data_IF_511312744515
#
_entry.id   IF_511312744515
#
_cell.length_a   1.000
_cell.length_b   1.000
_cell.length_c   1.000
_cell.angle_alpha   90.00
_cell.angle_beta   90.00
_cell.angle_gamma   90.00
#
_symmetry.space_group_name_H-M   'P 1'
#
loop_
_entity.id
_entity.type
_entity.pdbx_description
1 polymer ?
#
# COMPACT_ATOMS: atom_id res chain seq x y z
N UNK A 1 7.00 -15.87 -21.03
CA UNK A 1 5.79 -15.93 -21.46
C UNK A 1 5.54 -16.32 -22.71
N UNK A 2 5.82 -15.19 -23.36
CA UNK A 2 6.15 -15.89 -25.02
C UNK A 2 6.51 -17.87 -25.68
N UNK A 3 7.79 -18.18 -24.78
CA UNK A 3 7.47 -19.38 -25.11
C UNK A 3 7.32 -20.28 -24.36
N UNK A 4 6.41 -20.16 -23.72
CA UNK A 4 5.66 -21.51 -22.70
C UNK A 4 3.96 -21.14 -23.03
N UNK A 5 3.70 -19.87 -23.55
CA UNK A 5 2.18 -19.65 -23.92
C UNK A 5 1.76 -20.60 -25.35
N UNK A 6 0.95 -21.37 -24.88
CA UNK A 6 -0.16 -21.62 -26.31
C UNK A 6 -0.61 -20.50 -27.15
N UNK A 7 -0.48 -20.87 -28.27
CA UNK A 7 -1.27 -19.69 -29.47
C UNK A 7 -2.60 -19.44 -29.04
N UNK A 8 -3.35 -19.88 -28.26
CA UNK A 8 -5.02 -19.77 -27.83
C UNK A 8 -4.53 -19.49 -26.19
N UNK A 9 -3.74 -19.49 -25.45
CA UNK A 9 -3.13 -19.05 -24.39
C UNK A 9 -2.98 -17.95 -23.74
N UNK A 10 -3.49 -17.96 -22.38
CA UNK A 10 -4.03 -16.34 -21.93
C UNK A 10 -3.09 -16.21 -20.67
N UNK A 11 -1.87 -15.42 -20.32
CA UNK A 11 -1.37 -15.04 -19.04
C UNK A 11 -1.88 -14.07 -18.58
N UNK A 12 -2.29 -14.53 -17.16
CA UNK A 12 -3.12 -13.45 -16.30
C UNK A 12 -2.16 -12.90 -15.67
N UNK A 13 -2.00 -11.61 -15.34
CA UNK A 13 -0.88 -11.05 -14.58
C UNK A 13 -1.84 -9.88 -13.55
N UNK A 14 -1.05 -9.74 -11.95
CA UNK A 14 -2.16 -8.71 -11.51
C UNK A 14 -1.08 -8.02 -10.88
N UNK A 15 -1.24 -6.71 -10.34
CA UNK A 15 0.19 -5.73 -9.70
C UNK A 15 -0.50 -4.43 -9.88
N UNK A 16 -0.46 -4.12 -8.66
CA UNK A 16 -0.47 -2.38 -8.44
C UNK A 16 -0.62 -1.57 -9.73
N UNK A 17 -1.53 -0.75 -9.51
CA UNK A 17 -1.65 0.40 -11.01
C UNK A 17 -0.49 1.78 -10.29
N UNK A 18 -0.10 2.36 -10.86
CA UNK A 18 0.55 3.39 -10.52
C UNK A 18 0.21 4.27 -10.08
N UNK A 19 -1.17 5.08 -10.68
CA UNK A 19 -2.38 6.00 -10.52
C UNK A 19 -2.55 6.27 -9.05
N UNK A 20 -2.92 4.97 -8.66
CA UNK A 20 -3.70 5.24 -7.07
C UNK A 20 -2.14 5.41 -5.91
N UNK A 21 -1.02 4.76 -6.21
CA UNK A 21 0.19 4.90 -5.52
C UNK A 21 0.25 6.51 -5.02
N UNK A 22 0.22 7.29 -6.66
CA UNK A 22 0.45 9.06 -6.66
C UNK A 22 -0.22 9.75 -6.05
N UNK A 23 -1.61 8.85 -6.54
CA UNK A 23 -3.04 9.67 -6.07
C UNK A 23 -2.95 9.56 -4.59
N UNK A 24 -2.73 8.54 -3.92
CA UNK A 24 -2.96 8.42 -2.70
C UNK A 24 -1.92 8.68 -1.64
N UNK A 25 -0.88 8.74 -2.31
CA UNK A 25 0.21 8.86 -1.59
C UNK A 25 0.67 7.82 -0.95
N UNK A 26 0.79 6.55 -1.65
CA UNK A 26 0.87 5.53 -1.02
C UNK A 26 2.52 4.89 -0.97
N UNK A 27 2.93 5.53 -0.57
CA UNK A 27 4.62 5.58 -1.28
C UNK A 27 5.57 4.61 -0.33
N UNK A 28 4.33 3.84 0.68
CA UNK A 28 4.93 2.83 1.55
C UNK A 28 4.60 1.28 0.59
N UNK A 29 4.07 1.56 -0.69
CA UNK A 29 4.63 0.44 -1.22
C UNK A 29 5.84 0.20 -2.41
N UNK A 30 6.57 1.18 -1.93
CA UNK A 30 7.83 1.60 -2.44
C UNK A 30 8.93 0.68 -1.50
N UNK A 31 9.49 -0.35 -1.78
CA UNK A 31 10.32 -1.23 -1.27
C UNK A 31 10.81 -2.29 -2.28
N UNK A 32 11.86 -2.49 -1.45
CA UNK A 32 13.00 -3.55 -2.37
C UNK A 32 12.38 -5.06 -3.00
N UNK A 33 11.17 -5.57 -2.68
CA UNK A 33 10.55 -6.24 -3.82
C UNK A 33 9.98 -5.81 -4.63
N UNK A 34 9.45 -4.72 -4.63
CA UNK A 34 8.81 -3.62 -5.90
C UNK A 34 9.70 -2.98 -6.58
N UNK A 35 9.86 -3.78 -7.39
CA UNK A 35 11.33 -3.11 -8.80
C UNK A 35 10.63 -2.07 -9.66
N UNK A 36 9.34 -2.46 -10.18
CA UNK A 36 8.92 -1.72 -11.01
C UNK A 36 6.70 -1.42 -10.24
N UNK A 37 6.54 -0.07 -10.93
CA UNK A 37 5.35 0.52 -10.44
C UNK A 37 4.84 0.86 -11.93
N UNK A 38 3.38 0.10 -12.48
CA UNK A 38 3.15 -0.45 -13.36
C UNK A 38 2.00 0.59 -13.96
N UNK A 39 1.88 1.29 -15.39
CA UNK A 39 0.41 1.61 -16.06
C UNK A 39 0.77 1.08 -16.83
N UNK A 40 -0.46 0.98 -17.55
CA UNK A 40 -1.08 0.07 -18.95
C UNK A 40 -0.68 0.70 -19.84
N UNK A 41 0.10 2.00 -20.04
CA UNK A 41 1.10 2.44 -21.23
C UNK A 41 2.22 2.10 -21.29
N UNK A 42 3.31 1.59 -19.82
CA UNK A 42 4.25 1.13 -19.94
C UNK A 42 4.35 -0.53 -20.44
N UNK A 43 3.11 -0.87 -19.34
CA UNK A 43 2.69 -2.23 -20.07
C UNK A 43 2.60 -2.89 -21.28
N UNK A 44 1.56 -1.63 -21.90
CA UNK A 44 1.71 -2.39 -23.29
C UNK A 44 2.59 -2.15 -24.22
N UNK A 45 3.29 -1.33 -24.07
CA UNK A 45 4.73 -0.99 -24.77
C UNK A 45 6.13 -2.29 -24.83
N UNK A 46 6.02 -2.77 -23.28
CA UNK A 46 6.70 -4.18 -22.92
C UNK A 46 5.96 -5.07 -23.71
N UNK A 47 4.61 -5.56 -23.60
CA UNK A 47 4.00 -6.74 -24.46
C UNK A 47 4.41 -7.15 -25.84
N UNK A 48 4.34 -5.45 -26.28
CA UNK A 48 4.59 -5.21 -28.01
C UNK A 48 5.96 -5.80 -27.79
N UNK A 49 7.05 -5.15 -27.52
CA UNK A 49 8.29 -5.53 -27.60
C UNK A 49 8.41 -7.23 -27.70
N UNK A 50 7.99 -7.92 -26.97
CA UNK A 50 8.22 -9.53 -27.24
C UNK A 50 6.81 -10.61 -28.05
N UNK A 51 6.40 -9.28 -28.97
CA UNK A 51 5.10 -10.31 -29.54
C UNK A 51 3.93 -10.44 -28.50
N UNK A 52 3.61 -9.53 -27.57
CA UNK A 52 2.51 -10.06 -26.93
C UNK A 52 2.00 -8.88 -26.42
N UNK A 53 0.50 -9.01 -26.78
CA UNK A 53 -0.83 -7.79 -26.56
C UNK A 53 -1.87 -7.50 -25.60
N UNK A 54 -1.81 -6.93 -24.71
CA UNK A 54 -2.40 -7.13 -23.77
C UNK A 54 -3.96 -6.35 -24.22
N UNK A 55 -4.51 -7.20 -24.31
CA UNK A 55 -5.86 -7.46 -24.80
C UNK A 55 -7.33 -6.84 -24.07
N UNK A 56 -7.18 -7.41 -22.55
CA UNK A 56 -7.77 -6.70 -21.83
C UNK A 56 -7.14 -6.86 -20.32
N UNK A 57 -7.88 -5.34 -19.70
CA UNK A 57 -7.92 -5.26 -17.93
C UNK A 57 -9.11 -5.30 -17.41
N UNK A 58 -8.68 -5.16 -15.98
CA UNK A 58 -9.65 -5.10 -15.28
C UNK A 58 -8.96 -4.42 -13.65
N UNK A 59 -9.98 -3.29 -13.22
CA UNK A 59 -9.23 -2.74 -12.17
C UNK A 59 -9.91 -3.49 -11.14
N UNK A 60 -9.09 -3.93 -9.91
CA UNK A 60 -9.45 -4.07 -8.66
C UNK A 60 -9.24 -3.39 -7.28
N UNK A 61 -9.92 -3.07 -6.49
CA UNK A 61 -9.60 -2.45 -5.46
C UNK A 61 -8.51 -2.79 -4.08
N UNK A 62 -7.97 -4.46 -4.89
CA UNK A 62 -7.16 -4.81 -3.72
C UNK A 62 -5.96 -3.97 -3.77
N UNK A 63 -4.82 -4.13 -2.64
CA UNK A 63 -3.71 -3.67 -2.26
C UNK A 63 -3.20 -2.30 -2.61
N UNK A 64 -4.67 -1.25 -2.28
CA UNK A 64 -4.40 -0.01 -2.38
C UNK A 64 -4.94 0.94 -4.51
N UNK A 65 -5.61 -0.58 -5.01
CA UNK A 65 -5.95 -0.46 -6.58
C UNK A 65 -4.89 -0.90 -7.34
N UNK A 66 -5.12 -2.47 -8.01
CA UNK A 66 -4.09 -2.98 -8.90
C UNK A 66 -5.01 -3.11 -10.25
N UNK A 67 -4.34 -3.66 -11.15
CA UNK A 67 -4.48 -4.21 -12.59
C UNK A 67 -4.68 -5.97 -12.65
N UNK A 68 -5.77 -6.28 -13.05
CA UNK A 68 -5.48 -7.84 -13.64
C UNK A 68 -5.76 -7.13 -15.07
N UNK A 69 -4.27 -8.29 -15.90
CA UNK A 69 -3.87 -7.65 -17.05
C UNK A 69 -3.86 -9.30 -18.28
N UNK A 70 -4.50 -9.12 -18.94
CA UNK A 70 -4.77 -10.42 -19.67
C UNK A 70 -4.27 -10.36 -21.45
N UNK A 71 -3.21 -11.24 -20.60
CA UNK A 71 -1.72 -11.02 -22.40
C UNK A 71 -1.82 -11.96 -23.18
N UNK A 72 -1.62 -11.78 -24.50
CA UNK A 72 -1.76 -13.31 -25.12
C UNK A 72 -0.72 -12.67 -26.27
N UNK A 73 -0.60 -13.49 -27.67
CA UNK A 73 -0.19 -13.73 -29.05
C UNK A 73 -0.67 -13.17 -29.70
N UNK A 74 -1.63 -13.30 -29.76
CA UNK A 74 -3.03 -12.55 -30.69
C UNK A 74 -3.32 -11.33 -30.72
N UNK A 75 -2.81 -10.20 -30.82
CA UNK A 75 -3.96 -9.04 -31.05
C UNK A 75 -5.27 -8.58 -31.46
N UNK A 76 -6.15 -8.63 -30.38
CA UNK A 76 -7.45 -8.12 -29.88
C UNK A 76 -7.87 -7.70 -28.98
N UNK A 77 -6.71 -5.91 -29.11
CA UNK A 77 -6.81 -5.06 -27.67
C UNK A 77 -8.68 -4.49 -27.92
N UNK A 78 -8.82 -4.83 -26.27
CA UNK A 78 -10.42 -4.20 -26.08
C UNK A 78 -10.36 -2.97 -25.77
N UNK A 79 -11.78 -2.26 -25.70
CA UNK A 79 -12.00 -0.88 -25.19
C UNK A 79 -11.24 -0.90 -23.82
N UNK A 80 -11.08 -2.09 -23.04
CA UNK A 80 -10.55 -1.68 -21.38
C UNK A 80 -9.13 -0.84 -21.76
N UNK A 81 -8.48 -1.64 -22.52
CA UNK A 81 -7.41 -1.30 -22.56
C UNK A 81 -7.11 0.19 -23.34
N UNK A 82 -7.79 0.12 -24.20
CA UNK A 82 -7.75 2.13 -25.12
C UNK A 82 -8.28 2.75 -24.61
N UNK A 83 -9.09 2.45 -23.69
CA UNK A 83 -9.87 3.62 -22.76
C UNK A 83 -8.79 3.63 -21.84
N UNK A 84 -8.11 2.93 -21.06
CA UNK A 84 -7.22 2.78 -19.79
C UNK A 84 -5.79 3.71 -20.63
N UNK A 85 -5.18 3.25 -21.93
CA UNK A 85 -4.17 4.57 -22.26
C UNK A 85 -4.61 5.63 -22.72
N UNK A 86 -6.15 6.01 -23.12
CA UNK A 86 -6.18 7.69 -23.38
C UNK A 86 -6.56 8.70 -21.88
N UNK A 87 -7.16 7.56 -20.77
CA UNK A 87 -7.08 7.67 -19.48
C UNK A 87 -5.65 8.56 -18.88
N UNK A 88 -4.51 7.61 -18.91
CA UNK A 88 -3.14 7.48 -18.77
C UNK A 88 -2.55 8.86 -19.15
N UNK A 89 -2.98 9.33 -20.62
CA UNK A 89 -2.35 10.15 -21.29
C UNK A 89 -3.17 11.29 -20.99
N UNK A 90 -4.44 11.31 -21.05
CA UNK A 90 -5.11 12.41 -20.23
C UNK A 90 -4.56 12.87 -18.80
N UNK A 91 -4.19 12.39 -17.99
CA UNK A 91 -3.80 12.10 -16.88
C UNK A 91 -2.13 13.20 -16.94
N UNK A 92 -1.59 12.31 -17.92
CA UNK A 92 -0.01 12.87 -18.47
C UNK A 92 1.01 11.46 -17.59
N UNK A 93 0.59 10.32 -17.04
CA UNK A 93 0.84 9.41 -16.56
C UNK A 93 2.12 8.96 -17.63
N UNK A 94 2.33 9.28 -18.65
CA UNK A 94 3.41 8.66 -19.79
C UNK A 94 4.27 10.01 -19.76
N UNK A 95 4.40 10.71 -19.10
CA UNK A 95 5.47 11.82 -18.74
C UNK A 95 5.21 12.29 -17.19
N UNK A 96 7.08 12.05 -17.43
CA UNK A 96 7.80 12.67 -16.16
C UNK A 96 7.02 13.54 -14.72
N UNK A 97 6.59 14.73 -15.57
CA UNK A 97 6.29 15.59 -14.89
C UNK A 97 4.70 15.80 -14.10
N UNK A 98 4.01 14.32 -13.86
CA UNK A 98 3.13 13.51 -13.49
C UNK A 98 3.87 13.21 -11.73
N UNK A 99 4.50 12.88 -11.99
CA UNK A 99 5.70 12.30 -10.78
C UNK A 99 6.50 13.14 -10.02
N UNK A 100 6.80 14.46 -10.43
CA UNK A 100 7.74 15.13 -9.92
C UNK A 100 7.44 15.80 -8.97
N UNK A 101 6.02 16.15 -8.30
CA UNK A 101 5.51 16.26 -6.98
C UNK A 101 5.40 16.02 -5.58
N UNK A 102 5.66 14.24 -6.36
CA UNK A 102 5.34 13.28 -5.46
C UNK A 102 6.25 12.89 -4.44
N UNK A 103 7.44 13.37 -4.32
CA UNK A 103 8.28 13.59 -3.05
C UNK A 103 7.85 14.48 -2.26
N UNK A 104 7.53 15.55 -2.93
CA UNK A 104 6.62 17.04 -1.87
C UNK A 104 5.94 16.46 -0.81
N UNK A 105 4.92 15.89 -2.02
CA UNK A 105 3.99 15.07 -0.99
C UNK A 105 3.52 14.14 -0.43
N UNK A 106 4.87 13.20 -0.50
CA UNK A 106 5.27 12.38 0.86
C UNK A 106 5.96 12.92 1.82
N UNK A 107 6.75 13.93 1.57
CA UNK A 107 7.45 15.11 2.72
C UNK A 107 6.84 15.43 3.57
N UNK A 108 5.61 16.63 2.92
CA UNK A 108 4.12 17.08 3.57
C UNK A 108 3.47 15.67 4.45
N UNK A 109 3.52 14.24 4.24
CA UNK A 109 2.45 13.64 5.12
C UNK A 109 3.80 13.10 6.20
N UNK A 110 4.62 12.98 5.50
CA UNK A 110 5.77 12.70 6.81
C UNK A 110 5.84 13.57 7.83
N UNK A 111 5.54 14.89 7.76
CA UNK A 111 5.58 16.14 8.74
C UNK A 111 4.21 15.82 9.31
N UNK A 112 2.74 16.06 9.12
CA UNK A 112 1.72 15.78 9.44
C UNK A 112 1.84 14.43 10.29
N UNK A 113 2.17 13.47 9.73
CA UNK A 113 1.73 12.25 10.57
C UNK A 113 2.93 12.25 11.66
N UNK A 114 3.94 12.60 11.46
CA UNK A 114 5.06 12.75 12.97
C UNK A 114 4.48 13.45 13.77
N UNK A 115 3.81 14.80 13.43
CA UNK A 115 3.30 15.78 14.38
C UNK A 115 2.07 14.97 14.77
N UNK A 116 1.26 14.59 14.07
CA UNK A 116 0.38 14.01 14.76
C UNK A 116 0.23 12.85 15.95
N UNK A 117 1.36 12.55 15.91
CA UNK A 117 2.18 10.80 16.33
C UNK A 117 2.02 11.62 18.02
N UNK A 118 3.38 12.71 17.47
CA UNK A 118 3.99 13.48 18.52
C UNK A 118 3.46 13.94 19.65
N UNK A 119 2.30 14.68 19.23
CA UNK A 119 1.14 15.71 20.04
C UNK A 119 0.45 14.74 20.93
N UNK A 120 0.06 13.66 20.37
CA UNK A 120 -0.78 12.29 21.18
C UNK A 120 0.34 12.25 22.16
N UNK A 121 1.48 11.31 21.86
CA UNK A 121 2.76 11.13 22.92
C UNK A 121 2.63 12.42 23.88
N UNK A 122 3.05 13.35 23.74
CA UNK A 122 2.87 14.74 24.52
C UNK A 122 1.39 14.64 25.19
N UNK A 123 0.42 14.79 24.67
CA UNK A 123 -0.75 14.31 25.46
C UNK A 123 -1.01 13.53 26.62
N UNK A 124 0.16 12.70 26.59
CA UNK A 124 0.31 11.34 27.49
C UNK A 124 -0.34 9.53 26.89
N UNK A 125 -0.87 10.15 25.98
CA UNK A 125 -1.34 8.80 24.99
C UNK A 125 -0.51 8.03 24.75
N UNK A 126 -0.99 6.70 24.72
CA UNK A 126 -0.06 5.38 24.29
C UNK A 126 -0.89 5.02 23.39
N UNK A 127 0.51 4.46 22.05
CA UNK A 127 0.47 3.94 20.63
C UNK A 127 0.85 3.18 20.38
N UNK A 128 -0.02 2.28 19.93
CA UNK A 128 0.07 0.88 19.38
C UNK A 128 0.31 0.94 18.01
N UNK A 129 0.85 -0.01 16.87
CA UNK A 129 0.32 -0.04 15.13
C UNK A 129 -0.02 -1.40 14.70
N UNK A 130 -0.81 -1.33 13.60
CA UNK A 130 -1.15 -2.55 13.40
C UNK A 130 -0.95 -3.16 11.88
N UNK A 131 -0.25 -4.43 11.95
CA UNK A 131 0.27 -5.05 10.38
C UNK A 131 1.38 -4.67 10.60
N UNK A 132 2.53 -5.81 10.63
CA UNK A 132 4.54 -5.44 10.33
C UNK A 132 4.12 -6.22 8.78
N UNK A 133 3.74 -5.46 8.07
CA UNK A 133 4.02 -5.98 6.24
C UNK A 133 5.40 -5.11 5.88
N UNK A 134 5.62 -5.51 4.97
CA UNK A 134 6.71 -4.62 4.23
C UNK A 134 6.41 -3.23 3.86
N UNK A 135 4.90 -2.84 3.68
CA UNK A 135 4.89 -1.50 3.16
C UNK A 135 5.01 -1.00 4.73
N UNK A 136 4.56 -1.64 6.37
CA UNK A 136 4.73 -0.74 7.00
C UNK A 136 5.94 -0.68 7.63
N UNK A 137 6.92 -1.74 7.32
CA UNK A 137 8.30 -1.00 7.36
C UNK A 137 8.85 0.12 6.63
N UNK A 138 8.71 0.19 5.62
CA UNK A 138 9.01 1.48 4.65
C UNK A 138 8.18 2.48 5.52
N UNK A 139 6.73 2.53 5.48
CA UNK A 139 6.33 3.70 6.11
C UNK A 139 7.19 4.32 7.79
N UNK A 140 7.23 3.19 8.60
CA UNK A 140 8.05 3.42 10.19
C UNK A 140 9.41 4.52 9.67
N UNK A 141 10.14 3.68 8.80
CA UNK A 141 11.45 3.84 8.37
C UNK A 141 11.43 4.83 7.73
N UNK A 142 10.31 5.61 6.89
CA UNK A 142 11.09 6.70 6.17
C UNK A 142 10.25 7.97 6.62
N UNK A 143 9.08 7.65 7.91
CA UNK A 143 8.58 8.86 8.92
C UNK A 143 9.72 8.93 9.95
N UNK A 144 10.31 8.13 10.07
CA UNK A 144 11.23 7.89 11.44
C UNK A 144 10.36 7.44 12.74
N UNK A 145 9.46 6.42 12.64
CA UNK A 145 8.48 6.40 14.13
C UNK A 145 9.30 5.39 14.66
N UNK A 146 9.94 5.14 15.67
CA UNK A 146 10.36 4.37 16.43
C UNK A 146 9.72 4.20 17.47
N UNK A 147 10.48 3.48 18.56
CA UNK A 147 9.79 3.09 20.28
C UNK A 147 9.60 4.11 21.12
N UNK A 148 9.86 5.18 20.69
CA UNK A 148 9.66 6.60 21.56
C UNK A 148 7.96 7.16 20.91
N UNK A 149 7.79 6.48 20.06
CA UNK A 149 6.70 6.69 19.81
C UNK A 149 5.89 5.49 19.89
N UNK A 150 5.70 4.65 19.48
CA UNK A 150 5.33 3.46 19.20
C UNK A 150 5.64 2.16 19.84
N UNK A 151 4.44 1.89 20.82
CA UNK A 151 5.18 0.82 22.04
C UNK A 151 5.06 -0.76 21.66
N UNK A 152 4.57 -1.15 20.65
CA UNK A 152 4.39 -2.15 19.72
C UNK A 152 3.82 -2.23 18.58
N UNK A 153 3.99 -2.80 18.18
CA UNK A 153 3.18 -3.70 16.58
C UNK A 153 2.38 -5.24 17.30
N UNK A 154 1.15 -5.11 16.57
CA UNK A 154 0.41 -6.37 16.43
C UNK A 154 0.39 -6.64 15.10
N UNK A 155 0.36 -7.53 14.87
CA UNK A 155 0.11 -8.98 13.22
C UNK A 155 -0.03 -10.27 13.58
N UNK A 156 -1.62 -10.47 12.72
CA UNK A 156 -1.56 -12.28 12.97
C UNK A 156 -0.96 -13.05 12.30
N UNK A 157 0.09 -12.88 12.19
CA UNK A 157 1.35 -13.70 11.45
C UNK A 157 2.11 -14.53 12.85
N UNK A 158 2.12 -15.32 13.28
CA UNK A 158 2.62 -16.10 14.14
C UNK A 158 4.10 -16.29 13.75
N UNK A 159 4.56 -16.02 12.64
CA UNK A 159 5.94 -16.25 12.54
C UNK A 159 6.41 -15.03 12.61
N UNK A 160 5.72 -14.13 12.83
CA UNK A 160 6.28 -12.51 13.00
C UNK A 160 6.33 -12.11 14.56
N UNK A 161 5.42 -12.60 14.90
CA UNK A 161 5.39 -12.93 16.85
C UNK A 161 6.80 -12.63 17.48
N UNK A 162 6.71 -11.91 18.41
CA UNK A 162 8.04 -11.88 19.20
C UNK A 162 9.69 -11.77 18.42
N UNK A 163 8.95 -11.65 17.17
CA UNK A 163 10.45 -10.50 16.55
C UNK A 163 9.96 -9.10 16.44
N UNK A 164 11.15 -8.31 15.92
CA UNK A 164 10.62 -6.66 15.42
C UNK A 164 10.94 -6.39 14.15
N UNK A 165 10.01 -5.35 13.81
CA UNK A 165 10.24 -4.25 13.11
C UNK A 165 11.55 -4.32 12.48
N UNK A 166 11.51 -4.10 10.70
CA UNK A 166 13.07 -4.17 10.23
C UNK A 166 13.58 -2.69 10.09
N UNK A 167 14.75 -2.64 10.84
CA UNK A 167 14.96 -1.21 11.19
C UNK A 167 14.65 -0.16 12.58
N UNK A 168 13.65 -0.18 12.79
CA UNK A 168 13.15 0.87 14.13
C UNK A 168 13.02 -0.24 15.01
N UNK A 169 13.40 -1.79 14.83
CA UNK A 169 13.12 -2.62 15.80
C UNK A 169 12.22 -2.44 17.11
N UNK A 170 10.91 -2.18 16.27
CA UNK A 170 9.27 -1.75 17.53
C UNK A 170 9.57 -3.81 17.42
N UNK A 171 8.93 -4.24 18.97
CA UNK A 171 8.43 -5.38 18.84
C UNK A 171 7.07 -5.95 18.35
N UNK A 172 7.21 -6.81 17.68
CA UNK A 172 5.92 -7.63 17.38
C UNK A 172 5.40 -8.32 17.99
N UNK A 173 3.78 -8.18 18.62
CA UNK A 173 2.76 -8.76 19.18
C UNK A 173 1.66 -9.67 18.84
N UNK A 174 1.42 -10.60 19.40
CA UNK A 174 0.37 -11.49 19.16
C UNK A 174 -0.99 -10.09 19.16
N UNK A 175 -2.12 -9.91 18.51
CA UNK A 175 -3.26 -9.09 18.29
C UNK A 175 -4.12 -8.85 19.38
N UNK A 176 -4.05 -10.04 20.46
CA UNK A 176 -5.10 -10.17 21.94
C UNK A 176 -4.18 -8.75 23.06
N UNK A 177 -2.76 -8.81 22.15
CA UNK A 177 -2.08 -7.29 23.25
C UNK A 177 -2.63 -5.75 23.18
N UNK A 178 -3.70 -6.03 21.80
CA UNK A 178 -4.54 -4.78 21.99
C UNK A 178 -5.57 -4.42 22.67
N UNK A 179 -6.34 -5.67 23.20
CA UNK A 179 -7.38 -5.93 24.17
C UNK A 179 -6.77 -5.59 25.83
N UNK A 180 -5.41 -6.72 25.93
CA UNK A 180 -4.62 -6.64 27.16
C UNK A 180 -3.72 -5.28 27.48
N UNK A 181 -3.14 -4.48 26.96
CA UNK A 181 -2.70 -3.13 27.17
C UNK A 181 -3.24 -1.83 26.84
N UNK A 182 -4.30 -2.16 25.93
CA UNK A 182 -5.84 -1.15 25.55
C UNK A 182 -5.19 -0.05 25.31
N UNK A 183 -4.27 0.40 24.49
CA UNK A 183 -3.78 1.23 23.65
C UNK A 183 -4.76 2.58 23.47
N UNK A 184 -4.21 3.82 23.98
CA UNK A 184 -5.48 5.02 23.51
C UNK A 184 -5.54 5.10 21.51
N UNK A 185 -4.44 4.71 20.83
CA UNK A 185 -4.46 4.78 19.25
C UNK A 185 -4.06 3.22 19.03
N UNK A 186 -4.20 3.46 17.62
CA UNK A 186 -3.31 2.51 16.76
C UNK A 186 -3.20 3.38 15.65
N UNK A 187 -2.39 3.01 15.11
CA UNK A 187 -1.09 2.92 13.95
C UNK A 187 -1.09 2.11 13.06
N UNK A 188 -2.61 2.22 11.55
CA UNK A 188 -3.15 1.30 10.66
C UNK A 188 -1.82 1.19 9.68
N UNK A 189 -0.79 0.15 9.99
CA UNK A 189 0.21 0.79 8.80
C UNK A 189 -0.33 -0.58 7.89
N UNK A 190 -1.31 -1.79 7.71
CA UNK A 190 -2.03 -2.32 6.90
C UNK A 190 -3.68 -1.55 6.35
N UNK A 191 -3.35 -0.30 6.92
CA UNK A 191 -4.34 0.74 5.73
C UNK A 191 -5.48 0.09 4.39
N UNK A 192 -4.79 -0.89 3.99
CA UNK A 192 -5.94 -2.05 2.72
C UNK A 192 -6.27 -2.43 3.36
N UNK A 193 -6.23 -3.02 4.26
CA UNK A 193 -7.55 -3.59 4.95
C UNK A 193 -8.25 -3.17 6.24
N UNK A 194 -8.20 -1.94 6.35
CA UNK A 194 -8.52 -1.15 7.01
C UNK A 194 -9.91 -1.68 7.74
N UNK A 195 -11.10 -1.60 6.85
CA UNK A 195 -12.63 -1.99 7.20
C UNK A 195 -12.47 -3.89 8.04
N UNK A 196 -11.64 -4.39 7.35
CA UNK A 196 -11.70 -6.21 7.98
C UNK A 196 -11.01 -5.67 9.66
N UNK A 197 -9.68 -4.71 9.83
CA UNK A 197 -9.27 -4.56 11.06
C UNK A 197 -10.52 -4.11 11.84
N UNK A 198 -10.71 -3.12 11.37
CA UNK A 198 -11.73 -2.81 12.28
C UNK A 198 -12.95 -3.39 13.10
N UNK A 199 -13.38 -4.18 11.64
CA UNK A 199 -14.28 -5.56 11.95
C UNK A 199 -13.80 -6.32 13.58
N UNK A 200 -12.84 -6.74 12.81
CA UNK A 200 -12.04 -7.45 14.16
C UNK A 200 -11.53 -6.65 14.86
N UNK A 201 -11.26 -6.00 14.92
CA UNK A 201 -11.27 -4.72 16.45
C UNK A 201 -12.05 -4.30 17.34
N UNK A 202 -13.00 -4.79 16.85
CA UNK A 202 -14.59 -4.21 17.19
C UNK A 202 -14.55 -3.91 19.02
N UNK A 203 -14.00 -4.87 19.62
CA UNK A 203 -13.83 -4.66 21.07
C UNK A 203 -13.16 -3.80 21.59
N UNK A 204 -12.11 -3.70 21.18
CA UNK A 204 -10.90 -2.53 21.02
C UNK A 204 -11.39 -1.39 21.43
N UNK A 205 -12.46 -1.02 19.95
CA UNK A 205 -12.74 -0.15 19.84
C UNK A 205 -14.16 0.22 20.87
N UNK A 206 -15.07 -0.73 21.17
CA UNK A 206 -16.34 -0.63 21.78
C UNK A 206 -15.35 0.01 23.34
N UNK A 207 -14.23 -0.63 23.79
CA UNK A 207 -13.25 0.20 24.95
C UNK A 207 -12.61 1.26 24.66
N UNK A 208 -12.85 2.16 23.63
CA UNK A 208 -12.65 3.51 23.16
C UNK A 208 -11.47 3.41 22.63
N UNK A 209 -10.41 2.77 22.06
CA UNK A 209 -9.57 2.58 21.36
C UNK A 209 -10.01 3.23 20.48
N UNK A 210 -9.22 3.89 19.61
CA UNK A 210 -9.27 4.89 18.29
C UNK A 210 -8.11 4.42 17.77
N UNK A 211 -8.40 4.45 16.05
CA UNK A 211 -7.38 3.89 14.72
C UNK A 211 -6.76 5.52 14.22
N UNK A 212 -5.72 5.21 13.78
CA UNK A 212 -4.81 6.15 12.71
C UNK A 212 -4.43 5.89 11.86
N UNK A 213 -5.55 6.41 10.12
CA UNK A 213 -4.84 5.88 9.06
C UNK A 213 -4.05 6.51 8.52
N UNK A 214 -2.62 6.44 7.71
CA UNK A 214 -1.44 7.23 7.46
C UNK A 214 -1.67 7.96 6.08
N UNK A 215 -2.72 7.15 5.38
CA UNK A 215 -2.59 7.85 4.27
C UNK A 215 -3.94 7.42 3.74
N UNK A 216 -4.57 8.31 2.84
CA UNK A 216 -3.39 9.70 1.93
C UNK A 216 -3.20 10.46 2.79
N UNK A 217 -4.12 11.06 3.71
CA UNK A 217 -3.61 12.37 4.93
C UNK A 217 -3.59 11.14 6.10
N UNK A 218 -2.64 11.80 7.36
CA UNK A 218 -2.89 11.20 8.18
C UNK A 218 -4.32 11.99 9.50
N UNK A 219 -5.15 11.06 9.60
CA UNK A 219 -6.71 10.99 10.59
C UNK A 219 -6.78 10.28 11.18
N UNK A 220 -7.17 10.40 12.29
CA UNK A 220 -8.10 9.64 13.44
C UNK A 220 -9.38 9.05 13.42
N UNK A 221 -9.48 7.57 13.14
CA UNK A 221 -11.09 7.22 13.23
C UNK A 221 -11.21 5.85 14.04
#
# INVERSE_FOLDING_TARGET
IARLLKDDGVAVIEAPYVEPLIEHCEFDTIYHEHLCYFSVTALDKLFRRHCLYLNEIKHLSIHGGSLRLYVEMREHVGASVTNQIAHERARGIDAIDYYLDFSATVDRLKVELSALLHRLKASGASIAAYGAAAKGATLINTVGIGRDVIDFVVDRNIHKQGKHMPGQKIPIRPTEALLEAQPDYVLVLAWNFLDEIMEQQAEYRARGGKFIVPVPTPRIV
#
